data_IF_306580466493
#
_entry.id   IF_306580466493
#
_cell.length_a   1.000
_cell.length_b   1.000
_cell.length_c   1.000
_cell.angle_alpha   90.00
_cell.angle_beta   90.00
_cell.angle_gamma   90.00
#
_symmetry.space_group_name_H-M   'P 1'
#
loop_
_entity.id
_entity.type
_entity.pdbx_description
1 polymer ?
#
# COMPACT_ATOMS: atom_id res chain seq x y z
N UNK A 1 -21.61 14.43 -11.92
CA UNK A 1 -20.67 14.87 -12.16
C UNK A 1 -19.29 14.11 -11.47
N UNK A 2 -18.60 12.93 -11.99
CA UNK A 2 -16.93 12.94 -11.09
C UNK A 2 -16.12 14.06 -11.37
N UNK A 3 -15.57 14.15 -10.13
CA UNK A 3 -14.58 15.63 -10.38
C UNK A 3 -12.81 15.28 -10.51
N UNK A 4 -12.12 15.45 -10.85
CA UNK A 4 -11.09 15.12 -10.81
C UNK A 4 -10.77 15.06 -9.04
N UNK A 5 -9.48 13.76 -8.68
CA UNK A 5 -9.49 13.80 -7.26
C UNK A 5 -7.76 14.37 -6.79
N UNK A 6 -7.62 14.91 -5.96
CA UNK A 6 -6.66 15.94 -5.06
C UNK A 6 -6.42 14.82 -4.72
N UNK A 7 -4.50 14.91 -4.38
CA UNK A 7 -3.77 14.53 -3.05
C UNK A 7 -4.29 15.16 -2.05
N UNK A 8 -4.47 13.78 -0.66
CA UNK A 8 -4.96 14.43 0.48
C UNK A 8 -3.16 14.81 1.25
N UNK A 9 -3.03 15.59 2.38
CA UNK A 9 -2.20 15.14 2.87
C UNK A 9 -1.42 14.80 3.81
N UNK A 10 -2.00 14.09 4.37
CA UNK A 10 -2.06 12.74 4.98
C UNK A 10 -3.18 11.70 5.40
N UNK A 11 -2.88 11.09 6.07
CA UNK A 11 -3.76 10.18 6.74
C UNK A 11 -5.35 10.78 7.59
N UNK A 12 -4.53 11.76 8.24
CA UNK A 12 -5.71 12.00 9.11
C UNK A 12 -6.88 13.57 8.32
N UNK A 13 -6.17 14.01 7.38
CA UNK A 13 -6.83 15.26 6.58
C UNK A 13 -7.47 14.22 5.51
N UNK A 14 -6.77 13.16 5.22
CA UNK A 14 -8.05 12.16 4.25
C UNK A 14 -9.56 11.84 5.20
N UNK A 15 -9.46 11.35 6.11
CA UNK A 15 -10.52 10.37 7.17
C UNK A 15 -11.07 11.91 7.44
N UNK A 16 -10.49 12.79 7.34
CA UNK A 16 -12.03 14.39 7.89
C UNK A 16 -12.92 14.78 6.35
N UNK A 17 -11.72 14.90 5.30
CA UNK A 17 -12.08 15.50 4.17
C UNK A 17 -11.71 14.45 3.01
N UNK A 18 -12.45 13.38 2.85
CA UNK A 18 -12.18 12.41 1.68
C UNK A 18 -12.25 12.82 -0.01
N UNK A 19 -13.55 14.15 0.30
CA UNK A 19 -14.77 13.80 -1.42
C UNK A 19 -13.60 14.34 -2.24
N UNK A 20 -13.78 13.74 -2.98
CA UNK A 20 -12.50 14.29 -4.58
C UNK A 20 -11.41 14.34 -3.78
N UNK A 21 -10.54 13.36 -3.38
CA UNK A 21 -9.38 13.41 -3.23
C UNK A 21 -8.95 11.84 -2.71
N UNK A 22 -7.48 11.81 -3.09
CA UNK A 22 -7.05 10.55 -3.31
C UNK A 22 -6.44 10.44 -2.05
N UNK A 23 -5.26 9.19 -1.10
CA UNK A 23 -4.71 8.66 -0.38
C UNK A 23 -3.51 7.63 -1.11
N UNK A 24 -2.33 8.21 -1.56
CA UNK A 24 -1.48 6.98 -1.85
C UNK A 24 -0.96 6.14 -0.56
N UNK A 25 -0.54 5.02 -0.83
CA UNK A 25 0.08 4.19 -0.24
C UNK A 25 1.51 3.51 -1.27
N UNK A 26 2.55 2.45 -0.68
CA UNK A 26 3.31 1.75 -1.28
C UNK A 26 2.52 1.15 -3.13
N UNK A 27 1.23 0.33 -2.49
CA UNK A 27 0.78 -0.23 -3.27
C UNK A 27 -0.46 -0.11 -3.20
N UNK A 28 -1.00 1.00 -3.24
CA UNK A 28 -2.40 0.94 -3.21
C UNK A 28 -2.85 3.04 -3.69
N UNK A 29 -3.87 3.02 -4.30
CA UNK A 29 -4.62 4.15 -3.67
C UNK A 29 -6.02 4.21 -3.40
N UNK A 30 -6.27 4.71 -2.44
CA UNK A 30 -7.73 4.93 -2.19
C UNK A 30 -8.02 6.39 -2.69
N UNK A 31 -9.27 6.38 -3.01
CA UNK A 31 -10.09 7.96 -3.71
C UNK A 31 -11.41 7.68 -3.07
N UNK A 32 -11.82 8.81 -3.59
CA UNK A 32 -13.36 9.39 -3.76
C UNK A 32 -13.59 10.26 -4.92
N UNK A 33 -14.09 9.91 -5.49
CA UNK A 33 -14.60 10.64 -6.94
C UNK A 33 -15.28 12.17 -6.89
N UNK A 34 -16.42 11.00 -5.97
CA UNK A 34 -17.60 11.73 -5.24
C UNK A 34 -18.30 11.00 -4.00
N UNK A 35 -19.04 12.05 -3.51
CA UNK A 35 -20.05 11.70 -1.94
C UNK A 35 -20.74 10.06 -2.12
N UNK A 36 -20.49 10.04 -3.52
CA UNK A 36 -21.77 8.41 -3.74
C UNK A 36 -20.46 7.39 -4.51
N UNK A 37 -19.44 7.49 -5.01
CA UNK A 37 -18.38 7.09 -5.21
C UNK A 37 -16.79 7.00 -5.16
N UNK A 38 -16.57 5.60 -4.61
CA UNK A 38 -15.39 5.75 -4.07
C UNK A 38 -14.44 4.29 -4.74
N UNK A 39 -13.52 4.19 -3.99
CA UNK A 39 -12.87 2.84 -4.53
C UNK A 39 -11.57 3.10 -4.00
N UNK A 40 -10.58 1.77 -4.14
CA UNK A 40 -9.31 1.50 -4.24
C UNK A 40 -8.62 0.92 -5.18
N UNK A 41 -7.54 1.24 -5.61
CA UNK A 41 -6.75 0.27 -6.89
C UNK A 41 -5.62 0.13 -6.30
N UNK A 42 -5.24 -1.21 -6.24
CA UNK A 42 -4.03 -2.07 -5.77
C UNK A 42 -3.30 -2.67 -6.53
N UNK A 43 -1.92 -2.71 -6.71
CA UNK A 43 -1.21 -3.19 -7.32
C UNK A 43 0.24 -4.24 -7.03
N UNK A 44 0.49 -4.95 -7.64
CA UNK A 44 2.21 -5.66 -7.43
C UNK A 44 1.74 -6.64 -6.31
N UNK A 45 2.44 -6.66 -5.06
CA UNK A 45 2.34 -7.71 -4.41
C UNK A 45 2.70 -7.52 -3.26
N UNK A 46 1.57 -6.93 -2.56
CA UNK A 46 0.89 -5.91 -1.23
C UNK A 46 1.13 -7.12 -0.19
N UNK A 47 2.12 -6.98 0.66
CA UNK A 47 2.30 -7.78 2.09
C UNK A 47 1.37 -7.13 3.01
N UNK A 48 2.07 -8.12 4.24
CA UNK A 48 1.25 -7.34 5.19
C UNK A 48 1.05 -5.83 5.49
N UNK A 49 2.51 -5.45 5.35
CA UNK A 49 2.55 -4.18 5.94
C UNK A 49 1.39 -3.42 4.84
N UNK A 50 1.81 -3.45 3.69
CA UNK A 50 0.88 -2.84 2.75
C UNK A 50 -0.78 -2.74 3.00
N UNK A 51 -1.20 -3.97 3.63
CA UNK A 51 -2.63 -4.45 3.29
C UNK A 51 -3.22 -4.02 4.66
N UNK A 52 -1.84 -4.08 5.70
CA UNK A 52 -2.40 -2.75 7.33
C UNK A 52 -2.21 -1.27 7.08
N UNK A 53 -1.56 -0.73 5.61
CA UNK A 53 -1.97 0.20 5.62
C UNK A 53 -2.98 0.94 5.09
N UNK A 54 -3.70 0.27 3.64
CA UNK A 54 -4.82 0.04 3.27
C UNK A 54 -5.80 0.08 4.36
N UNK A 55 -6.20 -0.93 5.48
CA UNK A 55 -7.15 -0.89 6.39
C UNK A 55 -7.44 -0.08 7.30
N UNK A 56 -6.16 1.04 7.59
CA UNK A 56 -6.17 2.34 8.20
C UNK A 56 -7.06 3.18 7.82
N UNK A 57 -6.99 3.22 6.09
CA UNK A 57 -8.04 4.29 5.08
C UNK A 57 -9.39 3.54 4.94
N UNK A 58 -9.63 2.52 5.08
CA UNK A 58 -10.81 1.78 4.31
C UNK A 58 -12.00 1.99 5.51
N UNK A 59 -11.52 2.84 6.90
CA UNK A 59 -12.74 2.87 7.71
C UNK A 59 -12.96 4.30 7.62
N UNK A 60 -13.17 5.42 6.83
CA UNK A 60 -13.32 6.65 5.61
C UNK A 60 -14.93 6.17 4.99
N UNK A 61 -14.82 4.61 4.57
CA UNK A 61 -16.36 3.83 3.70
C UNK A 61 -17.27 3.49 4.66
N UNK A 62 -16.88 3.19 6.22
CA UNK A 62 -17.41 3.45 7.48
C UNK A 62 -17.70 4.60 7.84
N UNK A 63 -17.10 5.37 8.17
CA UNK A 63 -17.31 6.63 8.62
C UNK A 63 -16.31 7.71 8.33
N UNK A 64 -17.03 9.30 8.04
CA UNK A 64 -18.21 9.88 7.34
C UNK A 64 -18.98 8.97 6.40
N UNK A 65 -18.88 8.41 5.80
CA UNK A 65 -19.43 7.77 4.60
C UNK A 65 -20.91 8.21 4.35
N UNK A 66 -21.21 8.23 3.36
CA UNK A 66 -22.83 8.31 2.53
C UNK A 66 -22.79 6.73 1.97
N UNK A 67 -23.98 6.45 1.95
CA UNK A 67 -24.28 5.57 0.76
C UNK A 67 -23.53 5.63 -0.73
N UNK A 68 -22.67 4.37 -0.88
CA UNK A 68 -22.01 4.83 -2.24
C UNK A 68 -21.53 3.28 -3.16
N UNK A 69 -20.95 3.67 -4.00
CA UNK A 69 -20.84 2.65 -4.80
C UNK A 69 -18.99 2.44 -4.63
N UNK A 70 -18.56 1.38 -4.40
CA UNK A 70 -16.99 1.14 -4.26
C UNK A 70 -16.52 -0.22 -5.67
N UNK A 71 -15.43 1.12 -6.43
CA UNK A 71 -14.65 0.10 -7.13
C UNK A 71 -13.44 -0.95 -6.57
N UNK A 72 -13.08 -2.07 -6.45
CA UNK A 72 -11.89 -2.44 -6.27
C UNK A 72 -11.32 -2.80 -7.12
N UNK A 73 -10.30 -2.03 -8.10
CA UNK A 73 -9.23 -1.99 -8.87
C UNK A 73 -7.94 -2.89 -8.38
N UNK A 74 -7.83 -4.36 -8.23
CA UNK A 74 -7.15 -5.28 -7.98
C UNK A 74 -6.59 -5.81 -9.47
N UNK A 75 -6.78 -5.17 -10.73
CA UNK A 75 -6.43 -6.13 -12.06
C UNK A 75 -4.66 -6.24 -11.95
N UNK A 76 -3.78 -5.30 -11.40
CA UNK A 76 -2.35 -4.86 -11.73
C UNK A 76 -1.75 -6.06 -10.01
N UNK A 77 -2.49 -6.81 -9.54
CA UNK A 77 -1.84 -7.47 -8.77
C UNK A 77 -1.08 -9.01 -9.31
N UNK A 78 0.33 -8.90 -8.99
CA UNK A 78 0.66 -9.91 -9.45
C UNK A 78 0.50 -11.44 -9.11
N UNK A 79 0.48 -11.48 -7.64
CA UNK A 79 0.63 -12.80 -7.07
C UNK A 79 0.23 -12.38 -5.33
N UNK A 80 -1.37 -12.72 -5.34
CA UNK A 80 -1.99 -12.37 -3.80
C UNK A 80 -0.65 -13.13 -2.59
N UNK A 81 0.01 -12.42 -1.93
CA UNK A 81 0.78 -12.84 -0.51
C UNK A 81 -0.51 -13.02 0.54
N UNK A 82 -0.59 -14.34 1.36
CA UNK A 82 -1.09 -14.77 2.00
C UNK A 82 -1.40 -14.65 3.28
N UNK A 83 0.16 -13.59 3.99
CA UNK A 83 0.01 -12.93 4.90
C UNK A 83 -0.74 -11.13 5.03
N UNK A 84 -0.96 -10.68 3.68
CA UNK A 84 -1.85 -9.81 3.55
C UNK A 84 -3.22 -10.24 3.59
N UNK A 85 -3.73 -10.93 2.46
CA UNK A 85 -4.90 -11.54 2.78
C UNK A 85 -5.45 -11.88 4.42
N UNK A 86 -4.48 -12.45 4.82
CA UNK A 86 -4.95 -12.28 6.32
C UNK A 86 -5.09 -11.28 7.13
N UNK A 87 -4.40 -10.21 6.76
CA UNK A 87 -5.55 -9.18 7.44
C UNK A 87 -5.93 -8.86 6.99
N UNK A 88 -6.66 -8.53 5.84
CA UNK A 88 -7.98 -8.52 5.45
C UNK A 88 -9.00 -9.01 5.81
N UNK A 89 -8.47 -10.03 5.71
CA UNK A 89 -9.99 -11.17 6.39
C UNK A 89 -10.25 -10.46 8.10
N UNK A 90 -8.93 -10.43 8.60
CA UNK A 90 -9.11 -10.11 10.41
C UNK A 90 -9.58 -8.53 10.19
N UNK A 91 -9.69 -7.45 9.46
CA UNK A 91 -10.09 -6.67 9.60
C UNK A 91 -11.82 -6.53 9.21
N UNK A 92 -11.92 -7.05 8.06
CA UNK A 92 -13.49 -7.01 7.43
C UNK A 92 -14.15 -7.61 7.65
N UNK A 93 -13.92 -8.79 8.49
CA UNK A 93 -14.79 -9.78 9.92
C UNK A 93 -16.03 -8.64 10.69
N UNK A 94 -15.07 -8.05 11.71
CA UNK A 94 -15.53 -7.40 12.46
C UNK A 94 -16.74 -6.37 11.68
N UNK A 95 -16.33 -5.67 10.42
CA UNK A 95 -16.77 -4.57 10.10
C UNK A 95 -17.99 -4.57 9.17
N UNK A 96 -18.04 -6.08 8.45
CA UNK A 96 -18.50 -6.40 7.18
C UNK A 96 -20.21 -5.84 7.80
N UNK A 97 -20.90 -6.08 8.27
CA UNK A 97 -22.61 -5.31 8.86
C UNK A 97 -22.01 -3.77 8.99
N UNK A 98 -20.80 -3.34 9.34
CA UNK A 98 -20.94 -1.59 8.75
C UNK A 98 -20.67 -1.34 7.32
N UNK A 99 -19.97 -1.78 6.72
CA UNK A 99 -19.73 -1.79 5.22
C UNK A 99 -21.07 -2.33 4.72
N UNK A 100 -21.68 -3.30 5.10
CA UNK A 100 -23.29 -3.19 4.52
C UNK A 100 -24.20 -2.07 4.68
N UNK A 101 -23.90 -1.05 5.27
CA UNK A 101 -24.85 0.04 5.93
C UNK A 101 -24.77 0.52 4.63
N UNK A 102 -23.35 1.40 4.39
CA UNK A 102 -22.54 2.46 3.52
C UNK A 102 -22.55 2.07 1.73
N UNK A 103 -21.81 1.12 1.84
CA UNK A 103 -21.89 0.10 0.56
C UNK A 103 -23.16 -0.62 -0.45
N UNK A 104 -23.67 0.25 -1.51
CA UNK A 104 -24.77 0.03 -2.50
C UNK A 104 -24.77 -1.23 -3.38
N UNK A 105 -23.35 -1.08 -3.82
CA UNK A 105 -22.44 -1.98 -4.64
C UNK A 105 -20.83 -1.84 -4.70
N UNK A 106 -20.41 -3.16 -4.67
CA UNK A 106 -19.08 -3.22 -5.17
C UNK A 106 -18.49 -3.83 -6.76
N UNK A 107 -17.47 -3.38 -7.58
CA UNK A 107 -17.38 -3.74 -8.64
C UNK A 107 -15.94 -4.51 -8.06
N UNK A 108 -15.34 -5.49 -8.49
CA UNK A 108 -14.15 -6.26 -8.22
C UNK A 108 -13.68 -6.32 -9.82
N UNK A 109 -12.79 -5.60 -9.93
CA UNK A 109 -11.97 -5.81 -11.00
C UNK A 109 -10.79 -6.92 -10.88
N UNK A 110 -10.68 -7.98 -11.18
CA UNK A 110 -9.74 -9.39 -11.01
C UNK A 110 -8.41 -9.16 -11.91
N UNK A 111 -7.20 -9.40 -11.44
CA UNK A 111 -6.41 -9.90 -12.67
C UNK A 111 -6.72 -11.11 -13.63
N UNK A 112 -6.33 -12.14 -14.62
CA UNK A 112 -6.53 -12.85 -15.15
C UNK A 112 -5.47 -14.09 -13.94
N UNK A 113 -5.75 -15.54 -14.89
CA UNK A 113 -5.14 -16.62 -14.28
C UNK A 113 -5.16 -16.99 -12.52
N UNK A 114 -4.24 -17.36 -12.21
CA UNK A 114 -4.31 -18.03 -11.16
C UNK A 114 -4.32 -16.86 -9.63
N UNK A 115 -3.91 -15.38 -10.05
CA UNK A 115 -3.78 -14.34 -8.92
C UNK A 115 -5.14 -14.10 -9.23
N UNK A 116 -5.86 -13.79 -10.15
CA UNK A 116 -7.56 -13.74 -10.24
C UNK A 116 -8.39 -14.49 -9.68
N UNK A 117 -8.40 -15.88 -9.34
CA UNK A 117 -9.28 -16.83 -8.99
C UNK A 117 -9.11 -16.76 -7.29
N UNK A 118 -7.77 -16.54 -6.75
CA UNK A 118 -7.21 -16.40 -5.45
C UNK A 118 -8.54 -15.19 -4.56
N UNK A 119 -7.76 -14.11 -5.60
CA UNK A 119 -8.81 -12.38 -5.31
C UNK A 119 -10.23 -12.69 -5.22
N UNK A 120 -11.22 -13.30 -6.58
CA UNK A 120 -11.71 -13.30 -6.53
C UNK A 120 -12.87 -14.20 -5.80
N UNK A 121 -11.66 -15.19 -5.35
CA UNK A 121 -12.46 -16.48 -4.19
C UNK A 121 -12.42 -16.04 -2.49
N UNK A 122 -11.68 -14.55 -2.54
CA UNK A 122 -11.51 -13.81 -1.11
C UNK A 122 -12.73 -13.27 -1.22
N UNK A 123 -12.95 -12.59 -2.06
CA UNK A 123 -14.07 -11.33 -2.44
C UNK A 123 -15.67 -12.18 -1.74
N UNK A 124 -15.43 -13.17 -2.79
CA UNK A 124 -16.66 -14.35 -2.75
C UNK A 124 -16.69 -14.59 -1.38
N UNK A 125 -15.83 -14.74 -0.23
CA UNK A 125 -16.25 -15.56 1.30
C UNK A 125 -16.50 -13.97 2.16
N UNK A 126 -16.66 -12.87 1.67
CA UNK A 126 -16.68 -11.33 2.00
C UNK A 126 -17.92 -10.74 1.70
N UNK A 127 -18.04 -10.76 0.55
CA UNK A 127 -19.08 -10.20 -0.14
C UNK A 127 -20.94 -10.57 -0.21
N UNK A 128 -20.79 -11.50 0.80
CA UNK A 128 -22.43 -11.95 1.20
C UNK A 128 -23.39 -10.73 1.97
N UNK A 129 -23.14 -9.74 1.75
CA UNK A 129 -23.78 -8.64 2.81
C UNK A 129 -24.13 -7.12 2.06
N UNK A 130 -23.68 -7.68 0.85
CA UNK A 130 -23.74 -6.29 0.23
C UNK A 130 -23.67 -6.68 -1.85
N UNK A 131 -24.64 -6.51 -2.81
CA UNK A 131 -23.97 -6.71 -4.26
C UNK A 131 -22.97 -6.55 -4.61
N UNK A 132 -21.81 -7.49 -4.88
CA UNK A 132 -20.44 -7.44 -5.55
C UNK A 132 -20.56 -8.31 -6.75
N UNK A 133 -19.69 -7.89 -7.94
CA UNK A 133 -19.84 -8.82 -9.44
C UNK A 133 -18.28 -8.41 -9.91
N UNK A 134 -17.66 -9.39 -9.85
CA UNK A 134 -16.49 -9.65 -10.74
C UNK A 134 -16.13 -9.26 -11.93
N UNK A 135 -14.98 -8.50 -12.49
CA UNK A 135 -15.30 -7.96 -13.64
C UNK A 135 -13.72 -8.47 -14.40
N UNK A 136 -13.72 -8.38 -15.76
CA UNK A 136 -11.85 -8.25 -16.39
C UNK A 136 -11.44 -6.83 -16.73
N UNK A 137 -12.76 -6.06 -17.42
CA UNK A 137 -12.40 -4.68 -17.54
C UNK A 137 -13.19 -4.39 -16.91
N UNK A 138 -12.07 -2.82 -16.16
CA UNK A 138 -12.91 -1.97 -15.36
C UNK A 138 -13.85 -0.85 -15.65
N UNK A 139 -13.89 -0.93 -16.90
CA UNK A 139 -14.74 -0.16 -17.63
C UNK A 139 -16.10 -0.46 -17.46
N UNK A 140 -16.13 -2.01 -17.66
CA UNK A 140 -17.82 -2.98 -17.22
C UNK A 140 -18.12 -2.56 -16.01
N UNK A 141 -17.46 -2.52 -15.02
CA UNK A 141 -17.08 -3.07 -13.72
C UNK A 141 -17.90 -0.90 -12.76
N UNK A 142 -17.65 -0.18 -13.71
CA UNK A 142 -18.03 1.47 -13.39
C UNK A 142 -19.24 1.21 -14.27
N UNK A 143 -19.71 0.79 -15.35
CA UNK A 143 -20.54 0.69 -15.93
C UNK A 143 -21.91 0.07 -15.22
N UNK A 144 -21.30 -1.13 -14.56
CA UNK A 144 -22.37 -1.90 -13.46
C UNK A 144 -22.79 -0.75 -12.52
N UNK A 145 -22.10 -0.37 -11.80
CA UNK A 145 -22.18 0.67 -11.00
C UNK A 145 -22.83 1.56 -11.04
N UNK A 146 -23.16 1.71 -12.29
CA UNK A 146 -24.05 2.97 -12.55
C UNK A 146 -23.49 4.25 -13.00
N UNK A 147 -22.26 4.04 -13.49
CA UNK A 147 -21.31 5.54 -14.19
C UNK A 147 -21.63 5.96 -15.45
N UNK A 148 -21.57 6.78 -16.17
CA UNK A 148 -21.70 6.88 -17.70
C UNK A 148 -20.57 6.34 -18.32
N UNK A 149 -20.47 6.01 -19.30
CA UNK A 149 -18.59 5.56 -19.65
C UNK A 149 -18.00 6.62 -20.09
N UNK A 150 -18.55 8.04 -20.30
CA UNK A 150 -17.45 8.61 -20.73
C UNK A 150 -17.43 9.32 -19.21
N UNK A 151 -18.22 9.51 -18.10
CA UNK A 151 -17.35 9.55 -16.95
C UNK A 151 -16.66 8.64 -16.10
N UNK A 152 -16.88 7.41 -16.53
CA UNK A 152 -16.17 6.05 -16.18
C UNK A 152 -14.72 6.15 -16.95
N UNK A 153 -14.88 6.56 -18.39
CA UNK A 153 -13.18 6.38 -18.72
C UNK A 153 -12.51 7.94 -18.63
N UNK A 154 -12.68 8.62 -18.42
CA UNK A 154 -12.21 9.72 -17.76
C UNK A 154 -11.60 9.08 -16.66
N UNK A 155 -12.57 8.98 -15.47
CA UNK A 155 -12.32 8.58 -14.17
C UNK A 155 -11.22 7.61 -14.03
N UNK A 156 -10.95 6.34 -15.16
CA UNK A 156 -9.96 5.57 -15.51
C UNK A 156 -8.58 5.78 -15.45
N UNK A 157 -9.08 6.81 -16.93
CA UNK A 157 -7.53 7.53 -17.20
C UNK A 157 -6.65 8.07 -15.94
N UNK A 158 -7.27 8.83 -15.35
CA UNK A 158 -6.98 9.72 -14.18
C UNK A 158 -6.25 8.25 -12.86
N UNK A 159 -7.02 7.68 -12.80
CA UNK A 159 -6.48 6.77 -11.79
C UNK A 159 -5.22 5.61 -12.51
N UNK A 160 -5.09 5.53 -14.04
CA UNK A 160 -4.34 4.83 -14.48
C UNK A 160 -3.04 5.95 -14.05
N UNK A 161 -2.79 7.11 -14.47
CA UNK A 161 -1.91 7.88 -14.45
C UNK A 161 -1.62 8.50 -13.53
N UNK A 162 -2.41 8.12 -11.99
CA UNK A 162 -2.46 7.91 -10.81
C UNK A 162 -1.30 7.02 -10.17
N UNK A 163 -1.77 5.86 -10.68
CA UNK A 163 -1.26 4.30 -10.46
C UNK A 163 -0.13 4.85 -11.04
N UNK A 164 0.55 4.83 -12.74
CA UNK A 164 1.72 5.31 -13.53
C UNK A 164 2.40 5.99 -12.21
N UNK A 165 2.06 7.57 -11.98
CA UNK A 165 3.35 8.07 -10.40
C UNK A 165 3.47 7.42 -9.66
N UNK A 166 2.24 7.17 -8.73
CA UNK A 166 2.88 6.03 -7.91
C UNK A 166 3.95 5.25 -8.19
N UNK A 167 3.75 4.18 -9.11
CA UNK A 167 4.16 3.26 -10.00
C UNK A 167 6.00 4.01 -10.00
N UNK A 168 6.13 4.92 -10.78
CA UNK A 168 6.93 5.99 -11.56
C UNK A 168 7.53 6.47 -10.29
N UNK A 169 7.12 6.30 -8.95
CA UNK A 169 8.03 6.32 -7.89
C UNK A 169 9.31 5.28 -8.04
N UNK A 170 9.23 5.34 -9.13
CA UNK A 170 11.13 4.59 -9.23
C UNK A 170 11.18 2.99 -9.41
N UNK A 171 11.19 2.74 -10.64
CA UNK A 171 11.59 1.54 -11.08
C UNK A 171 13.22 1.21 -10.06
N UNK A 172 13.96 2.00 -10.44
CA UNK A 172 15.19 2.36 -10.03
C UNK A 172 14.82 2.10 -7.97
N UNK A 173 14.35 2.62 -7.60
CA UNK A 173 13.86 2.69 -6.11
C UNK A 173 13.99 0.76 -5.92
N UNK A 174 13.15 0.67 -6.53
CA UNK A 174 12.66 -0.87 -6.52
C UNK A 174 13.63 -1.78 -6.43
N UNK A 175 14.48 -1.54 -7.36
CA UNK A 175 15.78 -2.44 -7.82
C UNK A 175 16.88 -2.07 -6.78
N UNK A 176 16.81 -1.00 -6.18
CA UNK A 176 17.84 -0.59 -5.33
C UNK A 176 17.54 -1.26 -3.72
N UNK A 177 15.98 -1.32 -3.81
CA UNK A 177 15.76 -1.98 -2.48
C UNK A 177 15.59 -3.38 -2.52
N UNK A 178 15.92 -4.51 -3.40
CA UNK A 178 15.93 -5.64 -3.56
C UNK A 178 17.21 -6.31 -3.39
N UNK A 179 18.22 -5.36 -4.36
CA UNK A 179 20.12 -5.43 -4.37
C UNK A 179 20.02 -5.22 -2.49
N UNK A 180 19.69 -4.28 -1.62
CA UNK A 180 20.13 -3.56 -0.70
C UNK A 180 19.75 -4.35 0.46
N UNK A 181 18.62 -5.23 0.65
CA UNK A 181 17.71 -5.90 1.64
C UNK A 181 18.60 -6.93 2.21
N UNK A 182 19.11 -8.38 0.72
CA UNK A 182 19.89 -9.25 1.67
C UNK A 182 21.07 -8.70 1.50
N UNK A 183 21.65 -7.81 1.96
CA UNK A 183 23.28 -7.18 2.44
C UNK A 183 23.17 -5.93 3.04
N UNK A 184 22.09 -5.45 3.93
CA UNK A 184 22.16 -4.23 4.77
C UNK A 184 22.99 -4.82 6.27
N UNK A 185 23.49 -5.75 6.74
CA UNK A 185 24.68 -5.99 7.62
C UNK A 185 26.23 -5.69 7.21
N UNK A 186 26.31 -5.84 5.75
CA UNK A 186 27.59 -5.68 5.19
C UNK A 186 27.83 -3.77 5.25
N UNK A 187 29.32 -3.55 5.09
CA UNK A 187 29.49 -2.33 4.75
C UNK A 187 29.29 -2.04 3.28
N UNK A 188 28.22 -1.49 2.60
CA UNK A 188 27.59 -1.16 1.51
C UNK A 188 27.95 0.46 1.38
N UNK A 189 28.30 1.10 0.11
CA UNK A 189 28.14 2.40 -0.29
C UNK A 189 27.72 2.25 -1.36
N UNK A 190 27.45 3.64 -1.98
CA UNK A 190 27.28 3.83 -2.92
C UNK A 190 27.47 3.01 -3.90
N UNK A 191 28.85 3.20 -4.05
CA UNK A 191 29.68 2.03 -5.04
C UNK A 191 29.34 0.83 -5.84
N UNK A 192 29.53 0.18 -4.71
CA UNK A 192 28.88 -0.87 -4.55
C UNK A 192 27.49 -1.56 -5.77
N UNK A 193 26.90 -0.55 -4.83
CA UNK A 193 25.66 -0.95 -5.18
C UNK A 193 25.18 -0.35 -6.63
N UNK A 194 25.67 0.45 -6.86
CA UNK A 194 25.45 1.29 -8.49
C UNK A 194 26.48 0.14 -9.79
N UNK A 195 27.33 -0.65 -9.30
CA UNK A 195 27.73 -1.56 -10.03
C UNK A 195 26.73 -3.01 -10.36
N UNK A 196 26.23 -3.21 -9.46
CA UNK A 196 25.45 -4.51 -9.06
C UNK A 196 24.34 -3.82 -10.24
N UNK A 197 23.39 -2.67 -9.87
CA UNK A 197 22.50 -2.38 -10.23
C UNK A 197 23.19 -2.07 -12.23
N UNK A 198 24.59 -2.34 -12.62
CA UNK A 198 24.85 -1.95 -13.35
C UNK A 198 25.00 -0.58 -14.28
N UNK A 199 24.99 0.76 -13.21
CA UNK A 199 24.95 1.86 -13.16
C UNK A 199 26.59 2.39 -12.97
N UNK A 200 26.93 3.65 -13.42
CA UNK A 200 28.30 4.39 -12.70
C UNK A 200 27.32 5.09 -11.20
N UNK A 201 28.44 5.42 -10.37
CA UNK A 201 27.56 6.10 -8.70
C UNK A 201 27.08 7.13 -9.19
N UNK A 202 27.65 8.19 -10.01
CA UNK A 202 27.09 9.52 -10.58
C UNK A 202 25.76 9.04 -11.15
N UNK A 203 25.74 8.39 -11.96
CA UNK A 203 24.21 8.26 -12.71
C UNK A 203 23.40 7.58 -11.71
N UNK A 204 23.50 6.63 -10.60
CA UNK A 204 22.58 6.07 -9.55
C UNK A 204 22.43 7.60 -8.81
N UNK A 205 23.31 8.38 -8.54
CA UNK A 205 23.11 9.39 -7.74
C UNK A 205 21.91 10.42 -8.15
N UNK A 206 22.15 10.66 -9.38
CA UNK A 206 21.49 11.57 -10.41
C UNK A 206 20.49 11.16 -10.31
N UNK A 207 19.80 9.73 -10.85
CA UNK A 207 18.58 9.21 -10.58
C UNK A 207 17.90 9.08 -9.43
N UNK A 208 18.34 8.95 -8.23
CA UNK A 208 17.90 9.28 -6.82
C UNK A 208 17.40 10.41 -6.60
N UNK A 209 18.19 11.69 -7.27
CA UNK A 209 17.96 12.86 -6.55
C UNK A 209 16.79 13.40 -7.64
N UNK A 210 16.43 12.87 -9.14
CA UNK A 210 15.36 12.92 -9.91
C UNK A 210 14.47 12.67 -9.65
N UNK A 211 14.51 11.20 -8.57
CA UNK A 211 13.33 11.03 -7.95
C UNK A 211 12.76 11.52 -6.61
N UNK A 212 13.47 12.18 -5.93
CA UNK A 212 13.42 13.36 -4.49
C UNK A 212 13.80 12.51 -3.65
N UNK A 213 14.56 11.76 -3.77
CA UNK A 213 15.19 10.58 -2.55
C UNK A 213 17.07 11.13 -2.76
N UNK A 214 17.42 10.49 -1.61
CA UNK A 214 19.09 9.78 -1.52
C UNK A 214 19.65 8.65 -1.67
N UNK A 215 20.27 8.05 -1.58
CA UNK A 215 21.03 6.42 -1.49
C UNK A 215 20.97 6.32 0.35
N UNK A 216 21.22 7.39 1.28
CA UNK A 216 21.24 7.37 2.18
C UNK A 216 19.57 7.07 3.24
N UNK A 217 18.65 7.92 2.57
CA UNK A 217 17.19 7.97 2.70
C UNK A 217 16.64 6.63 2.38
N UNK A 218 16.73 5.74 1.19
CA UNK A 218 16.55 4.67 0.85
C UNK A 218 16.91 3.65 1.75
N UNK A 219 18.31 3.69 1.85
CA UNK A 219 19.31 2.44 2.71
C UNK A 219 18.21 2.74 4.23
N UNK A 220 18.37 3.93 4.98
CA UNK A 220 17.83 4.25 5.66
C UNK A 220 15.99 3.19 5.87
N UNK A 221 15.33 3.74 4.99
CA UNK A 221 13.80 3.17 5.13
C UNK A 221 14.20 1.69 5.00
N UNK A 222 14.48 0.97 4.27
CA UNK A 222 15.15 -0.66 3.71
C UNK A 222 15.29 -0.87 5.23
N UNK A 223 16.45 -0.51 6.15
CA UNK A 223 17.01 -1.17 7.43
C UNK A 223 15.53 -0.76 8.59
N UNK A 224 14.53 0.22 8.67
CA UNK A 224 13.72 0.25 9.46
C UNK A 224 12.81 -0.88 8.85
N UNK A 225 12.24 -0.75 7.70
CA UNK A 225 11.42 -1.93 7.15
C UNK A 225 11.64 -3.57 7.65
N UNK A 226 13.29 -3.84 7.30
CA UNK A 226 13.77 -5.22 8.04
C UNK A 226 13.77 -5.18 9.65
N UNK A 227 13.88 -3.91 10.06
CA UNK A 227 13.62 -4.24 11.71
C UNK A 227 12.47 -4.33 12.22
N UNK A 228 10.81 -3.71 11.88
CA UNK A 228 9.80 -3.71 11.66
C UNK A 228 9.21 -5.51 11.64
N UNK A 229 9.85 -6.66 10.38
CA UNK A 229 9.70 -7.39 10.83
C UNK A 229 9.96 -8.54 11.47
N UNK A 230 11.94 -7.99 11.93
CA UNK A 230 11.99 -8.90 12.77
C UNK A 230 11.61 -9.06 14.21
N UNK A 231 11.13 -7.46 14.37
CA UNK A 231 10.40 -7.13 15.71
C UNK A 231 9.09 -8.16 15.96
N UNK A 232 8.91 -8.11 14.89
CA UNK A 232 7.30 -9.21 14.90
C UNK A 232 7.63 -10.58 14.77
N UNK A 233 8.42 -11.20 14.17
CA UNK A 233 9.03 -12.71 13.67
C UNK A 233 9.80 -13.01 15.12
N UNK A 234 10.47 -11.91 16.05
CA UNK A 234 11.41 -12.52 16.84
C UNK A 234 11.10 -11.94 18.62
N UNK A 235 11.72 -12.46 19.29
CA UNK A 235 11.89 -11.54 21.24
C UNK A 235 13.39 -11.07 20.49
N UNK A 236 14.01 -11.28 20.16
CA UNK A 236 15.21 -10.33 19.61
C UNK A 236 15.64 -9.34 20.80
N UNK A 237 16.90 -9.43 21.34
CA UNK A 237 16.83 -7.72 21.77
C UNK A 237 17.44 -6.86 20.99
N UNK A 238 16.93 -5.93 20.85
CA UNK A 238 17.13 -4.64 20.39
C UNK A 238 18.25 -4.00 20.11
N UNK A 239 19.60 -4.39 20.75
CA UNK A 239 20.91 -4.65 20.08
C UNK A 239 20.70 -5.30 18.97
N UNK A 240 20.84 -7.05 19.06
CA UNK A 240 20.56 -7.87 18.09
C UNK A 240 19.81 -7.23 16.83
N UNK A 241 18.58 -6.87 16.97
CA UNK A 241 17.53 -6.15 15.96
C UNK A 241 18.75 -5.52 15.31
N UNK A 242 18.82 -4.61 16.08
CA UNK A 242 19.95 -2.92 15.22
C UNK A 242 21.41 -3.59 14.51
N UNK A 243 22.26 -4.42 15.17
CA UNK A 243 22.66 -5.31 14.36
C UNK A 243 22.53 -6.15 12.94
N UNK A 244 21.78 -6.83 13.13
CA UNK A 244 21.14 -7.85 11.93
C UNK A 244 20.48 -6.79 10.66
N UNK A 245 20.20 -5.27 11.32
CA UNK A 245 19.61 -4.09 10.18
C UNK A 245 21.15 -3.62 9.59
N UNK A 246 22.31 -4.13 10.22
CA UNK A 246 23.19 -3.09 10.13
C UNK A 246 23.69 -1.37 10.23
N UNK A 247 22.63 -1.30 11.40
CA UNK A 247 22.80 0.06 12.17
C UNK A 247 23.98 -0.02 13.69
N UNK A 248 24.77 1.10 12.84
CA UNK A 248 26.05 1.00 14.12
C UNK A 248 25.85 1.34 15.65
N UNK A 249 24.27 1.25 16.17
CA UNK A 249 24.51 1.35 17.48
C UNK A 249 23.28 1.30 17.58
N UNK A 250 22.64 0.81 19.00
CA UNK A 250 21.48 0.89 19.45
C UNK A 250 20.59 1.78 19.34
N UNK A 251 21.66 3.09 19.81
CA UNK A 251 21.04 4.44 19.96
C UNK A 251 20.94 5.18 18.42
N UNK A 252 21.78 4.64 17.11
CA UNK A 252 21.83 5.11 16.24
C UNK A 252 20.41 4.39 15.38
N UNK A 253 19.80 3.11 15.55
CA UNK A 253 18.83 2.24 15.18
C UNK A 253 17.49 3.02 15.87
N UNK A 254 17.31 3.04 17.35
CA UNK A 254 16.26 3.86 17.86
C UNK A 254 15.68 5.42 17.11
N UNK A 255 16.75 5.94 17.05
CA UNK A 255 16.90 7.18 16.40
C UNK A 255 15.95 7.59 14.75
N UNK A 256 16.99 6.46 14.24
CA UNK A 256 16.26 6.19 13.08
C UNK A 256 14.71 5.65 13.08
N UNK A 257 14.95 4.45 13.19
CA UNK A 257 13.22 4.06 13.50
C UNK A 257 12.41 4.78 13.88
N UNK A 258 12.54 5.41 15.07
CA UNK A 258 11.26 6.07 15.66
C UNK A 258 11.27 7.77 14.58
N UNK A 259 11.82 8.07 14.14
CA UNK A 259 12.37 8.84 12.73
C UNK A 259 11.24 8.56 11.55
N UNK A 260 11.23 7.28 11.73
CA UNK A 260 9.93 6.85 10.08
C UNK A 260 9.00 6.39 10.59
N UNK A 261 8.99 6.04 11.72
CA UNK A 261 7.70 5.03 12.22
C UNK A 261 6.85 6.04 13.48
N UNK A 262 7.33 7.16 13.80
CA UNK A 262 6.65 8.03 14.84
C UNK A 262 6.92 7.75 16.76
N UNK A 263 7.52 6.20 16.97
CA UNK A 263 7.73 5.73 18.38
C UNK A 263 8.99 4.58 17.97
N UNK A 264 9.22 4.50 19.16
CA UNK A 264 10.27 3.70 19.77
C UNK A 264 10.34 2.60 19.52
N UNK A 265 11.33 1.22 18.96
CA UNK A 265 11.43 0.16 18.56
C UNK A 265 10.68 -0.83 19.49
N UNK A 266 10.90 -0.16 20.98
CA UNK A 266 9.65 -0.75 21.82
C UNK A 266 9.00 -1.06 22.10
N UNK A 267 8.39 0.33 22.11
CA UNK A 267 6.77 0.60 21.89
C UNK A 267 6.22 0.23 20.66
N UNK A 268 6.92 0.01 19.50
CA UNK A 268 6.16 -0.60 18.42
C UNK A 268 6.07 -1.84 18.45
N UNK A 269 7.09 -2.81 19.14
CA UNK A 269 6.80 -4.29 19.24
C UNK A 269 5.57 -4.33 20.27
N UNK A 270 5.76 -3.71 21.16
CA UNK A 270 4.65 -4.13 22.30
C UNK A 270 3.44 -3.71 21.73
N UNK A 271 3.16 -2.84 20.55
CA UNK A 271 1.86 -2.28 20.42
C UNK A 271 1.54 -3.68 18.72
N UNK A 272 2.05 -4.09 18.04
CA UNK A 272 2.20 -4.48 16.69
C UNK A 272 2.59 -5.84 17.21
N UNK A 273 2.96 -6.49 17.95
CA UNK A 273 3.45 -8.40 18.22
C UNK A 273 1.84 -8.57 18.70
N UNK A 274 1.60 -9.76 18.13
CA UNK A 274 0.58 -10.08 18.69
C UNK A 274 0.51 -10.75 20.32
N UNK A 275 -0.39 -10.84 20.90
CA UNK A 275 -0.63 -11.80 21.99
C UNK A 275 -0.09 -13.12 22.03
N UNK A 276 0.46 -14.19 22.72
CA UNK A 276 0.93 -15.32 22.26
C UNK A 276 -0.88 -15.92 23.11
#
# INVERSE_FOLDING_TARGET
>A
MLRPVRSADGLDDYLQDPFGRYLAGENFIHWYASPEVCGFTIWGRPGESQISRLTQVLDVELAPALPHVSLVDARRIEAPDPSGLSVLVKYMAPRISGFAQTVRRQALVRPEGLAGAVVGGFYSLVSSSYPTRAFADPLEGLGWLGRPEAEARALLAELDELVLQQQGQSPLIGELHRVLRPRLCEELNLADVAREMGMSERTLQRRLRDTGTSFQAEFNMVQVRAAQALLLESDAKLTAVAAEVGCASLQHFSSLFRKHTGESPSAWRAKHKPAP
#
